data_IF_907825589080
#
_entry.id   IF_907825589080
#
_cell.length_a   1.000
_cell.length_b   1.000
_cell.length_c   1.000
_cell.angle_alpha   90.00
_cell.angle_beta   90.00
_cell.angle_gamma   90.00
#
_symmetry.space_group_name_H-M   'P 1'
#
loop_
_entity.id
_entity.type
_entity.pdbx_description
1 polymer ?
#
# COMPACT_ATOMS: atom_id res chain seq x y z
N UNK A 1 5.45 -27.94 7.62
CA UNK A 1 5.69 -27.03 6.53
C UNK A 1 4.84 -26.03 6.24
N UNK A 2 4.94 -24.61 5.57
CA UNK A 2 3.44 -23.92 5.37
C UNK A 2 3.91 -23.72 4.29
N UNK A 3 2.72 -23.51 3.26
CA UNK A 3 3.47 -23.33 1.53
C UNK A 3 2.18 -22.54 0.79
N UNK A 4 2.33 -21.41 0.12
CA UNK A 4 1.39 -20.71 -1.11
C UNK A 4 1.51 -21.48 -2.04
N UNK A 5 0.06 -21.99 -2.44
CA UNK A 5 0.54 -22.30 -3.51
C UNK A 5 -0.66 -21.71 -4.91
N UNK A 6 -0.50 -21.53 -5.86
CA UNK A 6 -1.03 -21.20 -7.07
C UNK A 6 -1.41 -22.18 -8.09
N UNK A 7 -2.72 -21.53 -8.29
CA UNK A 7 -3.58 -22.44 -8.57
C UNK A 7 -4.12 -22.36 -10.12
N UNK A 8 -4.23 -23.07 -11.30
CA UNK A 8 -5.46 -22.42 -12.30
C UNK A 8 -6.09 -23.27 -12.71
N UNK A 9 -7.65 -22.38 -12.71
CA UNK A 9 -8.66 -22.59 -12.99
C UNK A 9 -8.76 -22.74 -14.22
N UNK A 10 -9.25 -24.24 -14.78
CA UNK A 10 -9.21 -24.57 -16.39
C UNK A 10 -10.75 -25.87 -16.32
N UNK A 11 -11.54 -25.71 -17.20
CA UNK A 11 -12.81 -26.33 -17.21
C UNK A 11 -13.12 -26.75 -15.81
N UNK A 12 -13.54 -25.97 -14.82
CA UNK A 12 -13.47 -26.27 -13.53
C UNK A 12 -12.82 -27.19 -12.69
N UNK A 13 -11.91 -27.47 -13.08
CA UNK A 13 -10.42 -28.03 -12.33
C UNK A 13 -9.40 -26.93 -12.32
N UNK A 14 -8.98 -27.48 -11.04
CA UNK A 14 -7.91 -26.56 -10.05
C UNK A 14 -6.51 -27.37 -10.68
N UNK A 15 -5.70 -26.75 -11.44
CA UNK A 15 -4.13 -27.40 -11.64
C UNK A 15 -3.41 -26.72 -11.34
N UNK A 16 -2.79 -27.20 -10.43
CA UNK A 16 -1.50 -27.01 -9.57
C UNK A 16 -0.45 -26.37 -10.43
N UNK A 17 -0.22 -24.80 -10.39
CA UNK A 17 1.04 -24.44 -11.06
C UNK A 17 1.95 -24.28 -10.57
N UNK A 18 2.49 -23.58 -9.20
CA UNK A 18 3.53 -23.36 -8.38
C UNK A 18 3.08 -23.66 -6.89
N UNK A 19 4.42 -23.74 -6.19
CA UNK A 19 4.22 -23.10 -4.83
C UNK A 19 5.55 -22.95 -4.64
N UNK A 20 5.30 -22.35 -3.28
CA UNK A 20 6.37 -22.09 -2.03
C UNK A 20 6.58 -22.14 -0.95
N UNK A 21 7.35 -22.51 -0.35
CA UNK A 21 7.68 -22.90 1.21
C UNK A 21 7.63 -21.69 1.77
N UNK A 22 6.51 -21.44 3.03
CA UNK A 22 7.02 -19.78 4.32
C UNK A 22 7.10 -20.43 5.43
N UNK A 23 7.90 -19.62 6.17
CA UNK A 23 8.71 -20.11 7.38
C UNK A 23 7.49 -19.90 8.36
N UNK A 24 6.41 -19.14 8.33
CA UNK A 24 5.42 -19.18 9.44
C UNK A 24 3.85 -18.63 8.73
N UNK A 25 3.03 -18.48 9.73
CA UNK A 25 2.06 -18.01 9.27
C UNK A 25 1.63 -17.20 8.13
N UNK A 26 1.04 -16.91 6.97
CA UNK A 26 0.38 -16.25 5.75
C UNK A 26 -0.46 -15.61 6.37
N UNK A 27 -0.79 -14.44 6.61
CA UNK A 27 -2.26 -14.04 7.33
C UNK A 27 -3.42 -13.76 5.76
N UNK A 28 -2.55 -12.43 4.99
CA UNK A 28 -2.97 -11.73 4.11
C UNK A 28 -2.02 -11.66 3.34
N UNK A 29 -2.30 -11.85 2.02
CA UNK A 29 -1.57 -11.89 0.63
C UNK A 29 -2.87 -10.89 -0.42
N UNK A 30 -2.11 -9.83 -0.77
CA UNK A 30 -2.16 -9.05 -2.13
C UNK A 30 -1.37 -9.49 -3.16
N UNK A 31 -2.22 -9.26 -4.20
CA UNK A 31 -0.99 -9.46 -6.08
C UNK A 31 -1.40 -8.03 -6.62
N UNK A 32 -0.53 -7.74 -7.10
CA UNK A 32 -0.52 -6.79 -8.34
C UNK A 32 0.42 -7.08 -9.68
N UNK A 33 -0.36 -7.42 -10.68
CA UNK A 33 0.21 -8.23 -11.68
C UNK A 33 0.89 -9.45 -11.63
N UNK A 34 2.18 -9.69 -11.81
CA UNK A 34 2.94 -10.73 -11.00
C UNK A 34 3.40 -10.96 -9.79
N UNK A 35 3.14 -9.50 -9.08
CA UNK A 35 3.68 -9.18 -7.91
C UNK A 35 2.95 -10.06 -7.19
N UNK A 36 3.13 -10.79 -6.06
CA UNK A 36 2.39 -11.07 -4.26
C UNK A 36 3.10 -10.55 -3.68
N UNK A 37 2.66 -9.48 -2.55
CA UNK A 37 2.81 -9.45 -1.11
C UNK A 37 2.48 -10.10 -0.39
N UNK A 38 2.87 -11.05 0.83
CA UNK A 38 2.68 -11.85 1.29
C UNK A 38 2.81 -11.44 2.80
N UNK A 39 2.24 -11.45 3.42
CA UNK A 39 2.08 -10.93 5.28
C UNK A 39 2.15 -11.65 6.19
N UNK A 40 3.32 -11.99 6.97
CA UNK A 40 3.77 -12.82 7.80
C UNK A 40 3.68 -12.48 9.18
N UNK A 41 2.98 -13.30 10.19
CA UNK A 41 2.41 -12.65 10.94
C UNK A 41 3.35 -12.34 11.88
N UNK A 42 4.45 -12.67 12.10
CA UNK A 42 5.59 -12.21 12.69
C UNK A 42 7.07 -12.30 12.12
N UNK A 43 7.30 -13.00 10.94
CA UNK A 43 8.30 -12.05 9.96
C UNK A 43 8.13 -11.11 8.43
N UNK A 44 7.13 -10.32 9.29
CA UNK A 44 6.79 -8.45 8.43
C UNK A 44 6.02 -9.04 7.14
N UNK A 45 6.59 -8.68 5.91
CA UNK A 45 6.36 -8.92 4.22
C UNK A 45 7.02 -9.52 3.68
N UNK A 46 6.87 -10.03 2.52
CA UNK A 46 7.63 -11.12 1.73
C UNK A 46 7.30 -10.36 0.35
N UNK A 47 7.85 -10.15 -0.73
CA UNK A 47 7.53 -10.11 -1.86
C UNK A 47 7.72 -11.07 -2.92
N UNK A 48 6.85 -11.61 -3.62
CA UNK A 48 7.24 -12.76 -4.26
C UNK A 48 6.91 -12.61 -5.45
N UNK A 49 7.18 -12.87 -6.63
CA UNK A 49 6.63 -12.97 -7.77
C UNK A 49 6.63 -14.35 -8.78
N UNK A 50 5.70 -14.31 -9.44
CA UNK A 50 5.57 -15.30 -10.76
C UNK A 50 6.07 -15.57 -11.51
N UNK A 51 6.49 -16.17 -12.12
CA UNK A 51 7.05 -16.17 -13.67
C UNK A 51 6.51 -17.38 -14.56
N UNK A 52 5.52 -16.78 -15.53
CA UNK A 52 4.89 -17.28 -15.78
C UNK A 52 5.61 -18.75 -17.30
N UNK A 53 6.69 -18.02 -17.53
CA UNK A 53 7.61 -18.50 -18.32
C UNK A 53 7.79 -20.35 -17.72
N UNK A 54 8.58 -20.32 -16.55
CA UNK A 54 9.12 -21.08 -16.28
C UNK A 54 8.40 -21.77 -15.25
N UNK A 55 6.64 -21.08 -14.88
CA UNK A 55 5.78 -21.58 -13.70
C UNK A 55 6.00 -21.92 -12.44
N UNK A 56 7.59 -20.93 -12.28
CA UNK A 56 7.94 -20.83 -10.54
C UNK A 56 7.12 -19.41 -10.10
N UNK A 57 7.28 -19.81 -8.54
CA UNK A 57 7.35 -18.64 -7.39
C UNK A 57 8.25 -18.63 -6.73
N UNK A 58 9.09 -17.28 -6.79
CA UNK A 58 10.12 -17.15 -6.54
C UNK A 58 10.26 -15.74 -4.93
N UNK A 59 10.50 -15.81 -4.20
CA UNK A 59 11.10 -14.85 -3.21
C UNK A 59 11.77 -13.69 -4.08
N UNK A 60 11.51 -12.30 -4.26
CA UNK A 60 12.22 -11.20 -4.89
C UNK A 60 12.83 -10.67 -3.82
N UNK A 61 11.88 -10.38 -2.40
CA UNK A 61 12.94 -9.66 -1.16
C UNK A 61 11.84 -9.38 -0.58
N UNK A 62 12.60 -9.32 0.64
CA UNK A 62 11.89 -9.45 2.51
C UNK A 62 12.14 -8.53 2.65
N UNK A 63 11.39 -7.60 4.27
CA UNK A 63 12.01 -7.07 5.57
C UNK A 63 12.78 -7.88 6.31
N UNK A 64 13.98 -7.48 6.78
CA UNK A 64 15.10 -8.16 7.57
C UNK A 64 14.72 -8.51 9.11
N UNK A 65 14.05 -7.22 9.44
CA UNK A 65 12.97 -6.56 10.34
C UNK A 65 11.92 -7.70 10.89
N UNK A 66 11.89 -8.32 12.29
CA UNK A 66 10.46 -9.25 12.54
C UNK A 66 9.66 -7.75 12.77
N UNK A 67 8.20 -8.13 12.62
CA UNK A 67 7.37 -6.84 12.49
C UNK A 67 5.82 -7.89 12.63
N UNK A 68 4.76 -7.52 13.63
CA UNK A 68 3.74 -8.64 13.29
C UNK A 68 3.10 -7.24 12.66
N UNK A 69 2.52 -7.91 11.31
CA UNK A 69 1.82 -7.04 10.53
C UNK A 69 0.29 -7.34 10.69
N UNK A 70 -0.68 -6.19 10.80
CA UNK A 70 -2.07 -6.38 10.77
C UNK A 70 -2.73 -6.35 9.18
N UNK A 71 -2.24 -6.01 8.65
CA UNK A 71 -3.01 -5.73 6.92
C UNK A 71 -1.63 -4.99 6.49
N UNK A 72 -1.81 -5.17 4.66
CA UNK A 72 -0.68 -4.55 3.74
C UNK A 72 -1.56 -4.42 3.07
N UNK A 73 -1.61 -2.83 2.18
CA UNK A 73 -1.82 -2.75 0.52
C UNK A 73 -0.74 -2.41 -0.12
N UNK A 74 -0.77 -1.96 -1.32
CA UNK A 74 0.00 -1.16 -2.40
C UNK A 74 0.07 0.77 -2.24
N UNK A 75 0.86 1.07 -2.13
CA UNK A 75 0.58 2.25 -2.34
C UNK A 75 1.28 2.79 -4.13
N UNK A 76 0.49 3.07 -4.80
CA UNK A 76 0.72 3.48 -6.51
C UNK A 76 0.66 5.20 -6.52
N UNK A 77 1.46 5.38 -6.86
CA UNK A 77 2.12 6.69 -7.79
C UNK A 77 2.88 6.58 -8.67
N UNK A 78 2.52 6.74 -9.93
CA UNK A 78 2.66 6.79 -11.15
C UNK A 78 3.30 5.55 -11.65
N UNK A 79 4.82 5.47 -11.86
CA UNK A 79 5.77 4.76 -11.90
C UNK A 79 5.95 3.60 -10.62
N UNK A 80 5.88 4.45 -9.27
CA UNK A 80 6.20 3.76 -8.51
C UNK A 80 5.07 3.30 -7.55
N UNK A 81 5.78 1.99 -7.00
CA UNK A 81 5.37 1.28 -6.29
C UNK A 81 5.84 1.36 -4.44
N UNK A 82 4.91 1.11 -4.36
CA UNK A 82 5.44 1.44 -2.32
C UNK A 82 3.97 -0.17 -1.73
N UNK A 83 5.25 -0.57 -0.54
CA UNK A 83 4.03 -1.33 0.20
C UNK A 83 3.55 -1.12 1.35
N UNK A 84 2.61 -0.78 1.71
CA UNK A 84 2.14 -0.04 3.05
C UNK A 84 1.09 -1.52 3.94
N UNK A 85 2.34 -0.91 5.19
CA UNK A 85 2.12 -2.21 6.16
C UNK A 85 1.76 -1.58 7.27
N UNK A 86 0.39 -1.87 7.99
CA UNK A 86 0.07 -1.71 9.80
C UNK A 86 0.70 -2.48 10.40
N UNK A 87 1.21 -2.12 11.63
CA UNK A 87 1.88 -2.74 12.71
C UNK A 87 0.65 -3.25 13.73
N UNK A 88 0.50 -3.70 15.11
CA UNK A 88 0.51 -4.35 16.32
C UNK A 88 0.39 -2.83 16.99
N UNK A 89 1.62 -2.00 16.87
CA UNK A 89 1.77 -0.65 17.55
C UNK A 89 1.32 0.17 17.31
N UNK A 90 -0.01 0.22 16.11
CA UNK A 90 -0.81 1.29 15.12
C UNK A 90 0.36 2.37 15.09
N UNK A 91 1.24 1.61 14.01
CA UNK A 91 1.55 2.40 12.79
C UNK A 91 1.50 2.16 11.36
N UNK A 92 2.03 3.11 10.45
CA UNK A 92 1.89 2.42 9.36
C UNK A 92 3.21 2.69 8.51
N UNK A 93 3.81 1.72 8.05
CA UNK A 93 4.50 1.77 8.01
C UNK A 93 4.85 1.64 5.77
N UNK A 94 5.45 2.65 5.41
CA UNK A 94 6.12 2.50 3.87
C UNK A 94 7.35 1.80 3.47
N UNK A 95 6.67 0.41 2.58
CA UNK A 95 8.57 -0.33 2.22
C UNK A 95 8.41 -0.07 0.91
N UNK A 96 9.84 0.26 0.02
CA UNK A 96 9.73 0.14 -1.33
C UNK A 96 11.07 -0.58 -1.78
N UNK A 97 10.86 -1.31 -2.94
CA UNK A 97 11.54 -2.61 -3.28
C UNK A 97 12.98 -1.19 -4.40
N UNK A 98 13.92 -1.25 -4.01
CA UNK A 98 14.50 -0.30 -4.83
C UNK A 98 16.29 -1.41 -4.79
N UNK A 99 16.32 -2.04 -5.74
CA UNK A 99 17.43 -2.92 -6.48
C UNK A 99 19.08 -2.47 -6.55
N UNK A 100 18.67 -1.07 -7.10
CA UNK A 100 19.83 -0.23 -6.89
C UNK A 100 20.73 0.33 -5.72
N UNK A 101 19.71 0.65 -4.72
CA UNK A 101 19.87 1.20 -3.34
C UNK A 101 21.16 0.11 -2.86
N UNK A 102 22.31 0.23 -2.38
CA UNK A 102 23.48 -0.64 -1.87
C UNK A 102 22.38 -0.76 -0.63
N UNK A 103 22.20 -0.07 0.03
CA UNK A 103 20.96 -0.42 1.61
C UNK A 103 19.99 -1.41 1.48
N UNK A 104 19.66 -2.62 -0.09
CA UNK A 104 18.85 -3.22 -0.34
C UNK A 104 19.59 -4.53 -0.51
N UNK A 105 20.99 -4.61 -0.58
CA UNK A 105 21.97 -5.85 -0.88
C UNK A 105 21.52 -6.82 -2.13
N UNK A 106 21.50 -5.70 -3.03
CA UNK A 106 21.30 -6.30 -4.31
C UNK A 106 19.66 -6.38 -4.69
N UNK A 107 18.58 -6.12 -3.88
CA UNK A 107 17.49 -6.10 -4.16
C UNK A 107 16.56 -7.31 -3.18
N UNK A 108 17.73 -7.98 -2.10
CA UNK A 108 17.16 -9.04 -1.29
C UNK A 108 16.25 -8.43 -0.05
N UNK A 109 16.96 -7.17 0.00
CA UNK A 109 16.48 -6.45 1.34
C UNK A 109 14.85 -5.06 0.69
N UNK A 110 13.76 -5.14 1.60
CA UNK A 110 12.65 -4.27 1.15
C UNK A 110 13.42 -2.95 2.15
N UNK A 111 13.08 -2.42 1.67
CA UNK A 111 13.51 -0.42 2.32
C UNK A 111 12.35 -0.16 2.70
N UNK A 112 12.27 0.60 3.85
CA UNK A 112 11.29 1.60 4.69
C UNK A 112 11.45 2.68 4.59
N UNK A 113 10.62 3.26 3.54
CA UNK A 113 10.91 5.22 3.59
C UNK A 113 9.89 5.98 4.12
N UNK A 114 9.00 5.34 4.93
CA UNK A 114 8.08 6.15 5.71
C UNK A 114 7.79 5.29 6.92
N UNK A 115 7.12 6.03 8.16
CA UNK A 115 6.74 5.34 8.82
C UNK A 115 5.81 6.62 9.52
N UNK A 116 4.50 6.12 10.01
CA UNK A 116 3.32 7.12 10.86
C UNK A 116 2.90 6.60 11.77
N UNK A 117 2.60 7.03 12.98
CA UNK A 117 1.78 6.50 14.13
C UNK A 117 0.55 7.16 14.27
N UNK A 118 -0.59 6.27 13.41
CA UNK A 118 -1.73 6.34 13.57
C UNK A 118 -2.90 6.47 15.15
N UNK A 119 -1.89 5.89 15.47
CA UNK A 119 -2.57 5.74 17.59
C UNK A 119 -3.95 4.73 17.39
N UNK A 120 -3.86 3.82 16.05
CA UNK A 120 -5.21 2.98 16.02
C UNK A 120 -4.66 1.82 15.22
N UNK A 121 -5.31 0.64 15.16
CA UNK A 121 -5.17 -0.49 14.46
C UNK A 121 -5.67 -0.29 13.41
N UNK A 122 -5.13 -0.58 12.22
CA UNK A 122 -5.77 -0.36 10.69
C UNK A 122 -5.52 -1.54 10.52
N UNK A 123 -7.04 -2.15 10.48
CA UNK A 123 -7.09 -3.83 9.50
C UNK A 123 -7.41 -3.96 7.95
N UNK A 124 -7.89 -2.82 7.26
CA UNK A 124 -8.62 -3.01 6.41
C UNK A 124 -7.95 -1.55 5.41
N UNK A 125 -7.45 -2.14 4.45
CA UNK A 125 -7.19 -1.24 3.56
C UNK A 125 -7.89 -1.03 2.12
N UNK A 126 -8.08 -0.23 1.08
CA UNK A 126 -9.01 0.00 -0.04
C UNK A 126 -8.32 1.24 -0.91
N UNK A 127 -7.88 0.95 -2.14
CA UNK A 127 -7.80 1.80 -3.48
C UNK A 127 -8.52 2.85 -4.14
N UNK A 128 -8.64 4.02 -4.34
CA UNK A 128 -9.69 4.88 -5.36
C UNK A 128 -7.98 5.18 -6.24
N UNK A 129 -8.38 5.39 -7.75
CA UNK A 129 -7.73 5.87 -8.47
C UNK A 129 -7.86 7.82 -8.60
N UNK A 130 -6.90 8.14 -8.75
CA UNK A 130 -7.14 9.68 -8.81
C UNK A 130 -7.54 9.87 -9.94
N UNK A 131 -9.38 10.67 -9.72
CA UNK A 131 -9.25 11.04 -11.22
C UNK A 131 -9.35 12.74 -11.30
N UNK A 132 -8.40 12.72 -12.61
CA UNK A 132 -8.34 14.30 -12.81
C UNK A 132 -9.15 15.11 -12.68
N UNK A 133 -9.19 16.25 -11.72
CA UNK A 133 -10.32 17.26 -12.49
C UNK A 133 -10.34 18.05 -13.64
N UNK A 134 -10.70 17.56 -14.99
CA UNK A 134 -11.03 17.90 -16.16
C UNK A 134 -11.51 19.05 -16.21
N UNK A 135 -10.62 20.62 -15.27
CA UNK A 135 -10.94 21.67 -15.72
C UNK A 135 -10.25 22.22 -16.72
N UNK A 136 -11.21 22.58 -18.33
CA UNK A 136 -10.60 23.84 -19.06
C UNK A 136 -9.51 22.39 -20.38
N UNK A 137 -9.49 23.54 -21.48
CA UNK A 137 -9.04 22.78 -23.00
C UNK A 137 -7.07 23.26 -22.51
N UNK A 138 -6.83 22.80 -21.58
CA UNK A 138 -5.62 23.20 -21.49
C UNK A 138 -4.63 21.78 -21.40
N UNK A 139 -3.60 21.78 -22.26
CA UNK A 139 -3.20 20.22 -22.27
C UNK A 139 -2.35 20.73 -21.37
N UNK A 140 -2.20 20.33 -20.22
CA UNK A 140 -1.00 20.28 -18.66
C UNK A 140 -1.48 18.59 -18.96
N UNK A 141 -0.17 18.00 -18.76
CA UNK A 141 -0.14 16.76 -18.30
C UNK A 141 -0.57 16.84 -16.56
N UNK A 142 -1.68 15.73 -16.35
CA UNK A 142 -2.42 16.19 -15.28
C UNK A 142 -1.43 15.09 -14.02
N UNK A 143 -1.19 15.75 -13.39
CA UNK A 143 -0.12 15.32 -11.94
C UNK A 143 -1.05 14.65 -10.90
N UNK A 144 -2.00 14.07 -11.70
CA UNK A 144 -2.59 12.98 -11.04
C UNK A 144 -3.04 12.06 -11.54
N UNK A 145 -2.77 11.91 -12.97
CA UNK A 145 -2.91 10.65 -13.65
C UNK A 145 -1.88 9.74 -12.98
N UNK A 146 -2.76 8.29 -12.95
CA UNK A 146 -1.66 6.86 -12.42
C UNK A 146 -1.58 6.85 -10.98
N UNK A 147 -1.55 7.91 -10.40
CA UNK A 147 -2.11 7.95 -9.28
C UNK A 147 -3.30 7.46 -8.46
N UNK A 148 -2.78 6.82 -7.28
CA UNK A 148 -4.03 5.78 -5.99
C UNK A 148 -4.26 6.78 -4.50
N UNK A 149 -5.02 7.36 -4.18
CA UNK A 149 -5.50 6.95 -2.98
C UNK A 149 -5.77 5.63 -2.16
N UNK A 150 -4.94 5.47 -1.07
CA UNK A 150 -4.90 4.49 -0.17
C UNK A 150 -5.71 4.81 1.06
N UNK A 151 -7.33 4.44 0.94
CA UNK A 151 -7.89 4.69 1.74
C UNK A 151 -7.94 3.27 3.51
N UNK A 152 -7.92 3.87 4.48
CA UNK A 152 -7.69 3.05 6.08
C UNK A 152 -8.59 3.01 7.19
N UNK A 153 -9.49 2.00 7.26
CA UNK A 153 -10.25 1.64 8.33
C UNK A 153 -9.68 0.93 9.74
N UNK A 154 -9.74 2.60 10.66
CA UNK A 154 -9.63 2.27 12.11
C UNK A 154 -10.55 1.53 12.67
N UNK A 155 -10.00 0.39 13.88
CA UNK A 155 -10.84 -0.65 14.57
C UNK A 155 -10.69 0.33 15.96
N UNK A 156 -11.77 0.96 16.58
CA UNK A 156 -11.91 1.64 17.85
C UNK A 156 -12.06 2.92 18.32
N UNK A 157 -13.06 3.86 17.25
CA UNK A 157 -13.46 4.62 18.05
C UNK A 157 -14.76 4.73 17.02
N UNK A 158 -15.42 5.10 18.46
CA UNK A 158 -17.43 4.62 17.78
C UNK A 158 -17.69 5.26 16.13
N UNK A 159 -18.09 4.02 15.63
CA UNK A 159 -19.01 4.07 13.84
C UNK A 159 -18.45 5.26 13.54
N UNK A 160 -17.30 5.08 12.37
CA UNK A 160 -17.41 5.81 11.13
C UNK A 160 -15.82 6.42 11.17
N UNK A 161 -15.23 6.03 12.29
CA UNK A 161 -13.50 6.71 11.36
C UNK A 161 -13.00 5.78 10.35
N UNK A 162 -12.99 6.71 9.24
CA UNK A 162 -11.85 6.46 7.78
C UNK A 162 -10.81 7.24 7.63
N UNK A 163 -9.69 6.88 7.57
CA UNK A 163 -8.80 7.54 7.15
C UNK A 163 -8.32 7.40 5.54
N UNK A 164 -7.32 8.53 5.48
CA UNK A 164 -6.63 8.08 4.31
C UNK A 164 -5.41 8.12 4.22
N UNK A 165 -4.60 7.35 3.85
CA UNK A 165 -3.48 7.55 3.46
C UNK A 165 -2.65 7.88 2.06
N UNK A 166 -2.63 9.22 1.34
CA UNK A 166 -2.48 9.78 0.45
C UNK A 166 -0.61 9.69 -0.27
N UNK A 167 -0.84 9.02 -1.50
CA UNK A 167 0.68 8.89 -2.07
C UNK A 167 0.96 10.26 -2.68
N UNK A 168 2.06 10.87 -1.99
CA UNK A 168 2.67 11.91 -2.91
C UNK A 168 4.05 12.30 -2.58
N UNK A 169 4.60 11.70 -4.12
CA UNK A 169 6.21 11.46 -4.36
C UNK A 169 6.63 12.93 -4.87
N UNK A 170 7.40 13.62 -3.77
CA UNK A 170 7.78 15.26 -4.33
C UNK A 170 7.34 16.50 -4.42
N UNK A 171 7.71 17.37 -4.49
CA UNK A 171 8.18 18.66 -5.10
C UNK A 171 6.63 19.52 -5.48
N UNK A 172 5.53 20.03 -4.63
CA UNK A 172 5.15 21.65 -4.84
C UNK A 172 5.30 22.23 -3.59
N UNK A 173 5.40 23.58 -3.59
CA UNK A 173 5.62 24.16 -2.83
C UNK A 173 4.34 24.75 -1.94
N UNK A 174 4.37 25.09 -0.90
CA UNK A 174 3.36 25.06 0.55
C UNK A 174 1.99 25.53 0.32
N UNK A 175 1.56 25.34 -0.90
CA UNK A 175 0.21 25.73 -1.61
C UNK A 175 -0.54 25.36 -2.08
N UNK A 176 -0.22 23.78 -2.42
CA UNK A 176 -0.44 22.53 -3.49
C UNK A 176 -1.32 21.26 -2.63
N UNK A 177 -1.76 22.13 -1.69
CA UNK A 177 -2.89 20.89 -1.17
C UNK A 177 -4.37 20.98 -1.45
N UNK A 178 -4.13 21.22 -3.05
CA UNK A 178 -5.06 21.15 -3.84
C UNK A 178 -5.47 19.55 -4.05
N UNK A 179 -5.74 19.13 -3.50
CA UNK A 179 -6.94 17.39 -3.25
C UNK A 179 -7.71 18.36 -4.73
N UNK A 180 -8.21 17.14 -5.80
CA UNK A 180 -9.08 17.50 -6.84
C UNK A 180 -10.63 18.78 -5.65
N UNK A 181 -11.08 19.61 -5.85
CA UNK A 181 -11.76 20.54 -5.03
C UNK A 181 -12.93 19.63 -4.89
N UNK A 182 -13.43 18.48 -6.26
CA UNK A 182 -14.70 18.25 -5.68
C UNK A 182 -14.75 17.02 -4.89
N UNK A 183 -14.05 16.71 -4.56
CA UNK A 183 -13.64 15.06 -3.56
C UNK A 183 -13.45 15.94 -2.04
N UNK A 184 -12.79 17.42 -2.08
CA UNK A 184 -12.38 17.79 -0.64
C UNK A 184 -13.56 18.30 -0.33
N UNK A 185 -14.21 19.11 -1.81
CA UNK A 185 -15.72 20.11 -0.97
C UNK A 185 -16.94 19.32 -0.81
N UNK A 186 -16.78 17.52 -0.95
CA UNK A 186 -17.81 16.73 -0.42
C UNK A 186 -17.36 16.43 0.65
N UNK A 187 -16.26 16.39 1.35
CA UNK A 187 -15.37 15.49 2.63
C UNK A 187 -14.87 16.67 3.15
N UNK A 188 -14.72 17.72 2.99
CA UNK A 188 -14.38 18.78 3.90
C UNK A 188 -14.84 19.59 4.70
N UNK A 189 -16.40 19.91 4.18
CA UNK A 189 -17.08 19.86 4.98
C UNK A 189 -17.55 19.38 6.81
N UNK A 190 -16.77 18.12 6.60
CA UNK A 190 -17.27 17.33 7.58
C UNK A 190 -15.72 16.93 8.42
N UNK A 191 -14.94 17.51 7.34
CA UNK A 191 -13.04 16.89 8.33
C UNK A 191 -12.20 17.82 8.42
N UNK A 192 -11.90 17.42 9.62
CA UNK A 192 -10.17 17.73 10.21
C UNK A 192 -9.07 17.23 9.98
N UNK A 193 -8.69 17.50 8.69
CA UNK A 193 -7.36 16.79 8.26
C UNK A 193 -6.40 16.94 8.95
N UNK A 194 -5.47 16.33 9.69
CA UNK A 194 -4.49 16.61 9.83
C UNK A 194 -2.80 15.90 9.04
N UNK A 195 -2.40 16.62 8.61
CA UNK A 195 -1.09 16.26 7.36
C UNK A 195 -0.07 16.02 8.08
N UNK A 196 0.56 14.81 8.32
CA UNK A 196 2.23 14.88 8.26
C UNK A 196 2.74 14.50 7.35
N UNK A 197 4.13 15.58 6.86
CA UNK A 197 4.74 15.05 5.83
C UNK A 197 5.54 14.66 6.37
N UNK A 198 6.44 13.11 6.32
CA UNK A 198 7.84 12.53 6.85
C UNK A 198 8.40 11.96 5.23
N UNK A 199 9.47 12.47 4.98
CA UNK A 199 9.86 12.10 3.53
C UNK A 199 9.65 12.73 2.35
N UNK A 200 9.44 11.73 1.33
CA UNK A 200 8.85 11.87 -0.23
C UNK A 200 6.91 10.83 0.34
N UNK A 201 6.64 11.06 1.42
CA UNK A 201 5.51 10.95 1.36
C UNK A 201 4.38 11.60 2.55
N UNK A 202 3.00 11.55 2.00
CA UNK A 202 1.82 12.48 2.68
C UNK A 202 0.82 11.49 3.08
N UNK A 203 0.88 11.63 4.66
CA UNK A 203 -0.34 10.43 4.97
C UNK A 203 -1.05 11.77 5.82
N UNK A 204 -2.52 11.29 5.60
CA UNK A 204 -3.90 12.43 5.99
C UNK A 204 -4.85 12.27 6.66
N UNK A 205 -4.39 11.83 8.05
CA UNK A 205 -5.49 11.27 8.47
C UNK A 205 -7.18 11.88 8.16
N UNK A 206 -8.20 11.61 8.21
CA UNK A 206 -9.50 11.68 7.88
C UNK A 206 -10.13 11.70 8.71
N UNK A 207 -11.04 12.22 9.60
CA UNK A 207 -12.08 11.51 10.21
C UNK A 207 -13.25 12.02 9.77
N UNK A 208 -14.26 10.68 9.30
CA UNK A 208 -15.69 10.99 8.61
C UNK A 208 -16.19 11.57 9.92
N UNK A 209 -16.76 12.08 10.58
CA UNK A 209 -17.64 12.42 11.49
C UNK A 209 -18.85 11.86 11.12
N UNK A 210 -19.62 11.01 11.11
CA UNK A 210 -20.84 10.53 10.64
C UNK A 210 -21.71 11.77 11.30
N UNK A 211 -22.79 12.21 10.53
CA UNK A 211 -23.82 12.94 11.41
C UNK A 211 -24.63 12.28 12.36
#
# INVERSE_FOLDING_TARGET
MLQIFLWSLKDNDLTGMAFIDTQLYIHQMISVKNFILAADVMKSISLLRYQEESKTLSLVSRDAKPLEVYSVDFMVDNAQLGFLVSDRDRNLLVYMYLPEAKESFGGMRLLRRADFHVGAHVNAFWRTPCRGATEGPAKKTNAWENKHITWFGERGRGRGAQGAALVRTERLPHLALQIPSLLLRSVASLVRLSLVRRGSFVIGTCALTGA
#
